data_IF_669779007458
#
_entry.id   IF_669779007458
#
_cell.length_a   1.000
_cell.length_b   1.000
_cell.length_c   1.000
_cell.angle_alpha   90.00
_cell.angle_beta   90.00
_cell.angle_gamma   90.00
#
_symmetry.space_group_name_H-M   'P 1'
#
loop_
_entity.id
_entity.type
_entity.pdbx_description
1 polymer ?
#
# COMPACT_ATOMS: atom_id res chain seq x y z
N UNK A 1 2.93 -0.34 -8.05
CA UNK A 1 4.55 0.26 -8.38
C UNK A 1 5.06 0.78 -6.62
N UNK A 2 4.77 1.55 -6.08
CA UNK A 2 4.72 2.29 -4.67
C UNK A 2 5.37 1.54 -3.64
N UNK A 3 4.70 0.20 -3.54
CA UNK A 3 4.88 -0.87 -2.76
C UNK A 3 6.53 -1.22 -2.67
N UNK A 4 6.45 -1.44 -3.94
CA UNK A 4 7.84 -1.89 -4.14
C UNK A 4 9.30 -1.27 -3.99
N UNK A 5 9.20 0.54 -4.08
CA UNK A 5 9.76 1.27 -4.38
C UNK A 5 10.07 1.75 -2.96
N UNK A 6 9.10 1.17 -1.88
CA UNK A 6 8.93 1.67 -0.49
C UNK A 6 9.90 0.11 0.00
N UNK A 7 10.11 -1.03 -0.30
CA UNK A 7 10.52 -1.80 -0.24
C UNK A 7 11.82 -2.06 -0.07
N UNK A 8 12.38 -1.20 -1.17
CA UNK A 8 13.66 -0.84 -1.86
C UNK A 8 14.09 0.48 -0.76
N UNK A 9 13.39 1.38 -0.37
CA UNK A 9 14.43 2.39 0.42
C UNK A 9 14.61 1.42 1.71
N UNK A 10 13.30 1.09 2.32
CA UNK A 10 13.73 0.41 3.74
C UNK A 10 15.00 -0.64 4.00
N UNK A 11 15.13 -1.15 2.61
CA UNK A 11 15.86 -2.09 2.79
C UNK A 11 17.43 -1.71 2.33
N UNK A 12 17.44 -0.44 1.09
CA UNK A 12 18.86 0.65 1.54
C UNK A 12 18.95 1.64 2.79
N UNK A 13 18.16 1.98 3.37
CA UNK A 13 18.23 2.46 5.00
C UNK A 13 19.16 1.14 5.83
N UNK A 14 18.63 -0.03 6.31
CA UNK A 14 18.76 -0.57 6.67
C UNK A 14 20.05 -1.20 6.85
N UNK A 15 20.84 -1.24 5.34
CA UNK A 15 21.90 -1.09 4.88
C UNK A 15 22.79 -0.66 5.38
N UNK A 16 22.41 0.58 5.51
CA UNK A 16 23.15 1.98 5.39
C UNK A 16 24.05 2.07 7.00
N UNK A 17 22.71 1.69 7.71
CA UNK A 17 22.69 1.54 9.33
C UNK A 17 23.59 0.81 9.69
N UNK A 18 23.65 -0.71 8.87
CA UNK A 18 24.39 -1.78 9.22
C UNK A 18 26.11 -1.66 8.84
N UNK A 19 26.12 -1.10 7.71
CA UNK A 19 27.83 -0.48 7.00
C UNK A 19 28.20 0.68 8.22
N UNK A 20 27.25 1.46 8.89
CA UNK A 20 27.87 2.48 9.60
C UNK A 20 28.23 1.83 11.48
N UNK A 21 27.35 0.92 11.35
CA UNK A 21 27.71 0.38 12.69
C UNK A 21 28.62 -0.74 12.54
N UNK A 22 29.12 -1.58 11.49
CA UNK A 22 30.20 -2.37 11.34
C UNK A 22 31.46 -1.38 10.61
N UNK A 23 31.10 -0.56 10.22
CA UNK A 23 32.56 1.01 10.47
C UNK A 23 32.60 1.06 11.81
N UNK A 24 31.98 1.88 13.01
CA UNK A 24 32.39 2.11 13.92
C UNK A 24 32.91 0.71 14.44
N UNK A 25 32.55 -0.56 14.81
CA UNK A 25 32.86 -1.54 14.98
C UNK A 25 34.85 -2.27 14.34
N UNK A 26 34.92 -1.81 13.26
CA UNK A 26 36.07 -1.34 12.60
C UNK A 26 37.05 -0.30 12.77
N UNK A 27 36.42 0.48 13.50
CA UNK A 27 37.52 1.99 13.70
C UNK A 27 38.03 1.39 14.84
N UNK A 28 36.68 0.33 16.32
CA UNK A 28 37.20 0.49 17.46
C UNK A 28 38.43 -0.73 17.46
N UNK A 29 37.89 -1.61 16.52
CA UNK A 29 38.93 -2.79 16.38
C UNK A 29 40.29 -2.23 16.02
N UNK A 30 40.74 -2.03 15.18
CA UNK A 30 42.08 -1.02 14.25
C UNK A 30 42.61 -0.05 15.34
N UNK A 31 41.75 0.96 16.44
CA UNK A 31 42.34 1.60 17.39
C UNK A 31 43.03 0.52 18.16
N UNK A 32 42.54 -0.97 18.55
CA UNK A 32 42.93 -1.88 19.32
C UNK A 32 44.23 -2.53 18.97
N UNK A 33 44.31 -2.72 17.74
CA UNK A 33 45.09 -3.62 17.30
C UNK A 33 46.37 -2.63 17.26
N UNK A 34 46.14 -1.65 16.81
CA UNK A 34 47.08 -0.57 16.35
C UNK A 34 48.05 -0.36 17.97
N UNK A 35 47.31 -0.18 18.88
CA UNK A 35 47.40 -0.34 20.25
C UNK A 35 48.41 -1.17 20.80
N UNK A 36 47.58 -2.31 20.13
CA UNK A 36 48.87 -3.64 20.59
C UNK A 36 49.81 -3.49 19.80
N UNK A 37 49.68 -3.24 18.25
CA UNK A 37 51.12 -3.05 17.80
C UNK A 37 52.42 -2.10 18.18
N UNK A 38 51.43 -1.02 18.54
CA UNK A 38 52.86 0.08 19.48
C UNK A 38 53.13 -0.47 20.64
N UNK A 39 52.26 -1.52 21.35
CA UNK A 39 52.92 -1.85 23.30
C UNK A 39 53.47 -3.10 22.64
N UNK A 40 53.98 -3.69 21.47
CA UNK A 40 54.74 -5.00 21.34
C UNK A 40 55.97 -4.24 20.29
N UNK A 41 56.60 -2.90 20.41
CA UNK A 41 57.40 -2.68 19.63
C UNK A 41 57.32 -3.03 18.31
N UNK A 42 56.15 -3.05 17.58
CA UNK A 42 56.28 -3.52 16.03
C UNK A 42 57.08 -2.68 15.27
N UNK A 43 57.39 -3.11 14.17
CA UNK A 43 58.36 -2.14 13.42
C UNK A 43 57.92 -1.44 12.52
N UNK A 44 58.06 -0.15 12.44
CA UNK A 44 57.09 1.07 11.85
C UNK A 44 56.21 1.22 10.61
N UNK A 45 56.96 -0.18 10.11
CA UNK A 45 55.92 -0.75 8.46
C UNK A 45 54.93 -1.40 9.09
N UNK A 46 54.82 -1.89 9.80
CA UNK A 46 53.45 -2.60 10.70
C UNK A 46 52.58 -1.58 10.80
N UNK A 47 53.09 -0.55 11.78
CA UNK A 47 52.52 0.22 13.05
C UNK A 47 51.81 1.95 11.87
N UNK A 48 52.47 2.23 10.97
CA UNK A 48 52.23 3.12 9.87
C UNK A 48 50.74 3.00 8.67
N UNK A 49 50.63 1.80 8.31
CA UNK A 49 49.97 1.23 7.56
C UNK A 49 48.27 1.30 8.84
N UNK A 50 48.64 0.91 9.71
CA UNK A 50 47.49 1.32 10.87
C UNK A 50 47.14 2.39 11.00
N UNK A 51 47.50 3.21 11.18
CA UNK A 51 47.47 4.95 11.35
C UNK A 51 47.04 5.00 9.83
N UNK A 52 46.78 5.05 9.19
CA UNK A 52 46.66 5.48 7.67
C UNK A 52 45.04 4.79 7.31
N UNK A 53 44.90 3.66 7.59
CA UNK A 53 43.61 2.82 8.21
C UNK A 53 42.73 3.48 8.90
N UNK A 54 43.38 4.03 10.10
CA UNK A 54 42.21 5.16 10.90
C UNK A 54 41.94 5.84 10.30
N UNK A 55 42.86 6.81 9.59
CA UNK A 55 42.61 7.92 9.09
C UNK A 55 41.69 7.53 7.88
N UNK A 56 41.76 6.88 6.54
CA UNK A 56 40.80 6.47 5.77
C UNK A 56 39.97 6.10 6.50
N UNK A 57 39.53 5.04 7.29
CA UNK A 57 38.33 5.16 7.98
C UNK A 57 37.13 6.33 8.44
N UNK A 58 37.63 7.38 8.88
CA UNK A 58 37.60 8.48 8.93
C UNK A 58 36.85 9.23 8.15
N UNK A 59 37.92 9.80 7.17
CA UNK A 59 37.44 9.98 5.65
C UNK A 59 36.41 9.52 5.27
N UNK A 60 35.79 8.01 5.42
CA UNK A 60 34.97 7.15 5.02
C UNK A 60 33.63 7.47 6.05
N UNK A 61 33.53 7.53 7.19
CA UNK A 61 32.53 8.61 7.92
C UNK A 61 32.20 9.57 7.97
N UNK A 62 32.82 10.46 7.10
CA UNK A 62 32.21 11.62 6.67
C UNK A 62 31.45 11.27 4.91
N UNK A 63 32.05 10.89 4.04
CA UNK A 63 31.62 10.68 2.88
C UNK A 63 30.71 9.43 2.47
N UNK A 64 30.33 8.70 3.39
CA UNK A 64 29.44 7.30 3.40
C UNK A 64 27.91 7.87 2.85
N UNK A 65 27.84 9.25 3.69
CA UNK A 65 26.38 9.35 3.01
C UNK A 65 25.85 10.27 1.35
N UNK A 66 26.68 10.01 1.41
CA UNK A 66 26.88 10.62 -0.54
C UNK A 66 27.45 9.73 -1.55
N UNK A 67 27.88 9.01 -0.99
CA UNK A 67 28.67 8.09 -1.71
C UNK A 67 28.90 6.02 -1.73
N UNK A 68 27.70 5.78 -0.97
CA UNK A 68 27.57 4.60 0.10
C UNK A 68 28.16 3.28 -1.10
N UNK A 69 27.84 3.21 -2.56
CA UNK A 69 28.23 2.10 -2.75
C UNK A 69 29.98 1.93 -3.00
N UNK A 70 30.38 3.30 -3.68
CA UNK A 70 32.04 3.55 -3.29
C UNK A 70 32.62 3.48 -2.23
N UNK A 71 32.23 3.81 -1.20
CA UNK A 71 32.53 3.76 0.26
C UNK A 71 32.31 2.46 1.14
N UNK A 72 31.52 1.65 0.49
CA UNK A 72 31.51 -0.27 0.63
C UNK A 72 32.34 -0.97 0.00
N UNK A 73 32.70 -0.36 -1.37
CA UNK A 73 33.72 -0.96 -2.00
C UNK A 73 35.24 -0.97 -1.52
N UNK A 74 35.78 0.51 -1.19
CA UNK A 74 36.86 0.60 -1.16
C UNK A 74 37.08 0.66 0.49
N UNK A 75 35.97 0.15 1.29
CA UNK A 75 35.75 -0.18 2.90
C UNK A 75 36.69 -1.60 2.70
N UNK A 76 36.13 -2.63 2.01
CA UNK A 76 36.61 -4.09 1.88
C UNK A 76 37.73 -4.51 0.39
N UNK A 77 37.79 -3.24 -0.04
CA UNK A 77 38.90 -3.64 -1.19
C UNK A 77 40.20 -3.41 -0.01
N UNK A 78 40.47 -2.52 1.26
CA UNK A 78 41.81 -2.03 1.75
C UNK A 78 41.86 -2.86 2.66
N UNK A 79 41.48 -3.72 3.44
CA UNK A 79 41.66 -4.92 4.51
C UNK A 79 42.28 -6.09 3.45
N UNK A 80 41.36 -6.16 2.18
CA UNK A 80 42.01 -6.85 1.56
C UNK A 80 43.54 -7.21 0.90
N UNK A 81 43.92 -6.16 0.61
CA UNK A 81 44.87 -5.74 0.00
C UNK A 81 46.08 -5.50 1.37
N UNK A 82 45.85 -4.90 2.73
CA UNK A 82 46.36 -5.09 3.93
C UNK A 82 46.75 -6.58 3.75
N UNK A 83 45.70 -7.42 3.75
CA UNK A 83 45.57 -8.59 4.70
C UNK A 83 47.07 -9.01 3.19
N UNK A 84 46.97 -9.21 1.93
CA UNK A 84 47.78 -9.68 1.05
C UNK A 84 49.54 -9.15 1.54
N UNK A 85 49.54 -8.08 1.74
CA UNK A 85 51.14 -7.74 2.04
C UNK A 85 51.56 -7.70 3.55
N UNK A 86 50.56 -7.93 4.48
CA UNK A 86 51.24 -8.69 5.62
C UNK A 86 50.68 -10.03 6.19
N UNK A 87 50.91 -10.91 4.83
CA UNK A 87 50.32 -12.13 5.28
C UNK A 87 51.62 -12.80 5.91
N UNK A 88 52.91 -12.62 5.23
CA UNK A 88 53.70 -13.82 5.85
C UNK A 88 54.42 -13.21 7.45
N UNK A 89 54.45 -11.89 7.22
CA UNK A 89 55.11 -11.18 8.94
C UNK A 89 53.59 -11.52 9.99
N UNK A 90 52.70 -11.53 9.88
CA UNK A 90 51.54 -12.10 10.81
C UNK A 90 51.53 -13.84 10.81
N UNK A 91 52.52 -14.30 10.18
CA UNK A 91 52.04 -16.24 10.16
C UNK A 91 51.79 -16.67 9.42
N UNK A 92 51.13 -16.02 8.06
CA UNK A 92 50.52 -16.73 7.30
C UNK A 92 48.96 -17.32 7.57
N UNK A 93 49.11 -18.69 6.87
CA UNK A 93 48.24 -19.69 7.56
C UNK A 93 47.92 -19.95 9.06
N UNK A 94 48.97 -19.91 10.08
CA UNK A 94 48.94 -20.22 11.47
C UNK A 94 49.07 -19.15 12.12
N UNK A 95 48.68 -17.70 11.01
CA UNK A 95 48.56 -16.35 12.10
C UNK A 95 47.26 -16.15 12.11
N UNK A 96 46.93 -14.66 12.94
CA UNK A 96 45.94 -14.38 12.93
C UNK A 96 45.06 -13.42 11.34
N UNK A 97 45.34 -13.93 10.35
CA UNK A 97 44.91 -12.99 9.14
C UNK A 97 43.39 -13.97 8.92
N UNK A 98 43.89 -15.28 8.40
CA UNK A 98 43.17 -16.40 8.01
C UNK A 98 41.69 -15.86 8.70
N UNK A 99 41.28 -15.63 10.30
CA UNK A 99 40.28 -15.19 10.57
C UNK A 99 39.84 -13.92 10.61
N UNK A 100 40.70 -12.53 10.33
CA UNK A 100 40.11 -11.34 9.61
C UNK A 100 39.31 -11.55 8.33
N UNK A 101 39.95 -12.41 7.82
CA UNK A 101 39.67 -12.79 6.58
C UNK A 101 38.13 -13.16 6.31
N UNK A 102 37.75 -14.67 7.50
CA UNK A 102 36.46 -14.41 7.77
C UNK A 102 35.40 -13.63 7.91
N UNK A 103 35.71 -12.76 9.11
CA UNK A 103 35.60 -12.13 9.69
C UNK A 103 35.31 -10.83 8.55
N UNK A 104 35.55 -10.50 7.37
CA UNK A 104 35.34 -9.78 6.42
C UNK A 104 34.36 -10.51 5.67
N UNK A 105 34.23 -11.77 5.27
CA UNK A 105 33.31 -12.08 4.33
C UNK A 105 32.19 -12.47 5.15
N UNK A 106 32.05 -12.72 6.76
CA UNK A 106 30.44 -12.47 7.10
C UNK A 106 30.27 -11.19 6.64
N UNK A 107 31.06 -9.92 7.37
CA UNK A 107 30.72 -8.56 6.72
C UNK A 107 30.23 -8.51 6.11
N UNK A 108 31.15 -8.65 4.60
CA UNK A 108 30.09 -8.80 2.87
C UNK A 108 29.43 -9.56 3.01
N UNK A 109 28.98 -10.95 3.34
CA UNK A 109 27.55 -10.62 2.99
C UNK A 109 26.50 -10.42 3.86
N UNK A 110 26.53 -9.67 4.83
CA UNK A 110 25.58 -9.06 5.81
C UNK A 110 25.28 -7.25 5.44
N UNK A 111 26.45 -6.83 4.79
CA UNK A 111 26.21 -5.29 4.49
C UNK A 111 26.48 -5.11 2.76
N UNK A 112 27.01 -6.08 1.88
CA UNK A 112 26.95 -5.72 0.28
C UNK A 112 25.37 -6.32 0.22
N UNK A 113 25.09 -6.26 -0.97
CA UNK A 113 23.39 -7.33 -1.90
C UNK A 113 23.97 -7.03 -3.76
N UNK A 114 23.43 -8.44 -4.34
CA UNK A 114 23.17 -7.86 -5.38
C UNK A 114 24.91 -7.97 -6.19
N UNK A 115 24.62 -7.51 -7.39
CA UNK A 115 26.40 -7.84 -8.05
C UNK A 115 27.79 -7.38 -7.41
N UNK A 116 27.69 -6.41 -6.53
CA UNK A 116 28.57 -5.85 -5.70
C UNK A 116 29.35 -7.05 -4.64
N UNK A 117 28.07 -7.74 -4.12
CA UNK A 117 28.55 -8.76 -3.37
C UNK A 117 28.92 -9.77 -3.47
N UNK A 118 28.74 -10.33 -5.07
CA UNK A 118 29.12 -11.20 -6.10
C UNK A 118 30.54 -10.94 -6.27
N UNK A 119 31.02 -9.62 -6.66
CA UNK A 119 32.20 -9.28 -6.62
C UNK A 119 32.95 -9.18 -5.88
N UNK A 120 32.66 -8.98 -4.52
CA UNK A 120 33.53 -8.84 -3.84
C UNK A 120 33.65 -10.36 -3.11
N UNK A 121 32.75 -11.08 -2.85
CA UNK A 121 32.96 -12.64 -2.52
C UNK A 121 33.93 -13.49 -3.46
N UNK A 122 34.35 -13.16 -4.68
CA UNK A 122 35.13 -13.24 -5.85
C UNK A 122 36.05 -12.95 -5.70
N UNK A 123 36.50 -11.69 -5.53
CA UNK A 123 37.83 -10.88 -5.01
C UNK A 123 38.54 -11.74 -3.76
N UNK A 124 38.03 -12.22 -2.91
CA UNK A 124 38.27 -12.55 -1.46
C UNK A 124 38.54 -14.03 -1.72
N UNK A 125 37.66 -14.66 -2.35
CA UNK A 125 38.01 -16.12 -2.72
C UNK A 125 38.75 -16.43 -3.63
N UNK A 126 39.63 -15.50 -4.44
CA UNK A 126 40.86 -15.76 -5.57
C UNK A 126 41.80 -15.34 -4.57
N UNK A 127 41.94 -14.12 -3.41
CA UNK A 127 42.89 -13.72 -2.75
C UNK A 127 43.30 -14.69 -2.04
N UNK A 128 42.27 -15.24 -1.11
CA UNK A 128 42.20 -16.58 -0.40
C UNK A 128 43.00 -17.69 -1.34
N UNK A 129 42.41 -18.13 -2.31
CA UNK A 129 42.89 -19.05 -3.61
C UNK A 129 44.53 -19.22 -3.73
N UNK A 130 44.51 -17.62 -3.60
CA UNK A 130 46.33 -17.07 -3.94
C UNK A 130 47.10 -17.38 -3.00
N UNK A 131 46.42 -16.72 -1.66
CA UNK A 131 47.55 -17.23 -1.05
C UNK A 131 47.53 -18.75 -0.10
N UNK A 132 46.79 -19.39 -0.58
CA UNK A 132 46.64 -21.03 -0.56
C UNK A 132 47.94 -21.93 -1.17
N UNK A 133 47.97 -21.04 -2.63
CA UNK A 133 48.71 -21.86 -3.50
C UNK A 133 50.26 -21.82 -3.52
N UNK A 134 50.43 -20.36 -3.54
CA UNK A 134 51.60 -18.86 -3.72
C UNK A 134 52.10 -19.27 -2.43
N UNK A 135 53.63 -19.50 -2.44
CA UNK A 135 54.50 -18.82 -1.27
C UNK A 135 54.44 -17.45 -1.82
N UNK A 136 54.74 -16.22 -1.21
CA UNK A 136 54.35 -15.00 -1.46
C UNK A 136 55.81 -14.74 -1.24
N UNK A 137 56.49 -14.22 -1.96
CA UNK A 137 58.19 -13.62 -2.85
C UNK A 137 58.34 -12.67 -0.78
N UNK A 138 59.37 -13.12 -0.55
CA UNK A 138 60.15 -12.69 0.75
C UNK A 138 59.88 -11.02 0.85
N UNK A 139 59.88 -10.17 -0.26
CA UNK A 139 59.90 -8.60 -0.46
C UNK A 139 58.62 -8.29 0.15
N UNK A 140 57.64 -9.32 0.00
CA UNK A 140 55.72 -9.11 0.63
C UNK A 140 56.15 -9.44 2.16
N UNK A 141 56.91 -9.05 3.13
CA UNK A 141 57.63 -9.39 4.75
C UNK A 141 57.90 -10.32 4.41
N UNK A 142 58.80 -10.24 5.84
CA UNK A 142 59.49 -11.45 6.47
C UNK A 142 58.89 -11.63 7.56
N UNK A 143 58.68 -13.13 8.38
CA UNK A 143 58.35 -13.65 9.55
C UNK A 143 58.64 -12.49 10.28
N UNK A 144 57.52 -12.06 10.91
CA UNK A 144 58.18 -10.67 12.28
C UNK A 144 58.41 -11.84 13.37
N UNK A 145 59.88 -11.83 13.94
CA UNK A 145 60.74 -12.45 15.20
C UNK A 145 59.97 -12.30 16.21
N UNK A 146 59.28 -10.86 16.07
CA UNK A 146 57.84 -10.48 17.94
C UNK A 146 57.06 -10.73 17.55
N UNK A 147 56.32 -11.25 16.66
CA UNK A 147 55.25 -11.59 16.63
C UNK A 147 54.67 -13.27 17.36
N UNK A 148 54.97 -13.04 18.57
CA UNK A 148 54.64 -14.10 19.81
C UNK A 148 53.42 -15.32 19.62
N UNK A 149 53.02 -16.22 20.37
CA UNK A 149 52.15 -16.68 20.41
C UNK A 149 50.94 -16.04 21.11
N UNK A 150 51.23 -15.19 22.08
CA UNK A 150 50.83 -14.38 22.82
C UNK A 150 49.74 -13.68 22.30
N UNK A 151 50.50 -12.93 20.91
CA UNK A 151 49.94 -12.03 20.25
C UNK A 151 48.89 -12.42 18.96
N UNK A 152 48.71 -13.23 18.21
CA UNK A 152 48.12 -14.52 18.16
C UNK A 152 47.45 -15.20 18.50
N UNK A 153 47.04 -15.00 19.87
CA UNK A 153 45.63 -15.23 20.62
C UNK A 153 45.36 -14.18 21.06
N UNK A 154 45.79 -12.65 21.42
CA UNK A 154 45.17 -11.76 21.38
C UNK A 154 44.51 -11.15 20.01
N UNK A 155 44.76 -11.21 19.29
CA UNK A 155 44.01 -10.95 18.02
C UNK A 155 43.50 -11.95 17.28
N UNK A 156 43.03 -13.15 17.84
CA UNK A 156 42.26 -14.15 17.84
C UNK A 156 40.94 -13.80 18.92
N UNK A 157 41.23 -13.29 20.16
CA UNK A 157 40.52 -12.75 21.01
C UNK A 157 39.45 -11.79 20.44
N UNK A 158 40.47 -10.41 19.54
CA UNK A 158 40.09 -9.54 19.21
C UNK A 158 38.79 -9.59 18.00
N UNK A 159 39.13 -10.77 17.53
CA UNK A 159 38.36 -11.16 16.00
C UNK A 159 37.37 -11.90 17.01
N UNK A 160 37.22 -12.32 17.94
CA UNK A 160 36.11 -12.86 18.26
C UNK A 160 35.44 -12.09 18.95
N UNK A 161 36.09 -10.97 19.79
CA UNK A 161 34.96 -10.19 20.40
C UNK A 161 33.59 -9.80 19.16
N UNK A 162 35.13 -9.46 18.02
CA UNK A 162 34.19 -8.88 17.35
C UNK A 162 32.78 -9.48 16.63
N UNK A 163 33.14 -10.59 16.26
CA UNK A 163 32.57 -11.38 15.70
C UNK A 163 30.55 -11.66 16.54
N UNK A 164 31.30 -11.57 18.11
CA UNK A 164 30.11 -11.78 18.82
C UNK A 164 29.51 -10.47 18.88
N UNK A 165 30.02 -9.41 19.17
CA UNK A 165 29.29 -7.66 18.74
C UNK A 165 28.14 -7.86 17.69
N UNK A 166 28.87 -8.31 16.22
CA UNK A 166 28.22 -8.10 15.16
C UNK A 166 26.92 -9.27 15.07
N UNK A 167 27.43 -10.43 15.47
CA UNK A 167 26.36 -11.34 15.90
C UNK A 167 24.97 -11.07 16.60
N UNK A 168 25.35 -10.32 17.80
CA UNK A 168 24.68 -9.89 18.85
C UNK A 168 23.69 -8.76 17.91
N UNK A 169 24.26 -7.49 17.43
CA UNK A 169 23.71 -6.34 17.08
C UNK A 169 22.74 -6.69 15.61
N UNK A 170 23.03 -7.74 14.89
CA UNK A 170 22.36 -8.65 13.62
C UNK A 170 21.04 -9.11 14.28
N UNK A 171 21.44 -9.82 15.36
CA UNK A 171 20.35 -10.66 16.25
C UNK A 171 18.50 -9.87 16.69
N UNK A 172 19.53 -8.47 17.64
CA UNK A 172 18.64 -7.82 17.95
C UNK A 172 17.93 -6.87 16.77
N UNK A 173 18.71 -6.19 15.88
CA UNK A 173 18.02 -6.15 14.75
C UNK A 173 17.24 -6.49 13.94
N UNK A 174 17.25 -7.44 13.78
CA UNK A 174 16.19 -9.08 13.08
C UNK A 174 15.10 -9.10 13.91
N UNK A 175 15.49 -9.06 15.45
CA UNK A 175 14.03 -9.46 16.46
C UNK A 175 13.24 -8.36 16.07
N UNK A 176 13.37 -7.26 15.59
CA UNK A 176 12.78 -5.74 15.97
C UNK A 176 12.54 -5.87 14.81
N UNK A 177 13.10 -5.67 13.72
CA UNK A 177 12.66 -5.71 12.36
C UNK A 177 11.02 -7.03 12.38
N UNK A 178 11.22 -8.45 12.79
CA UNK A 178 10.05 -9.15 12.82
C UNK A 178 9.23 -8.78 14.02
N UNK A 179 9.25 -7.80 14.72
CA UNK A 179 8.19 -7.65 15.40
C UNK A 179 7.69 -6.31 14.60
N UNK A 180 8.28 -5.29 13.93
CA UNK A 180 7.65 -4.90 13.03
C UNK A 180 6.93 -5.18 12.06
N UNK A 181 7.24 -6.32 11.36
CA UNK A 181 6.74 -7.06 10.29
C UNK A 181 5.33 -7.36 11.02
N UNK A 182 5.07 -8.42 11.98
CA UNK A 182 4.19 -9.18 12.63
C UNK A 182 3.02 -7.82 12.98
N UNK A 183 3.50 -6.66 13.47
CA UNK A 183 2.41 -5.65 14.01
C UNK A 183 1.64 -4.83 12.69
N UNK A 184 2.70 -4.72 11.64
CA UNK A 184 2.02 -4.25 9.78
C UNK A 184 1.26 -5.45 9.80
N UNK A 185 1.61 -6.54 9.82
CA UNK A 185 0.58 -7.97 9.22
C UNK A 185 -0.39 -7.97 10.29
N UNK A 186 -0.56 -7.57 11.60
CA UNK A 186 -2.03 -7.93 12.28
C UNK A 186 -2.75 -6.60 11.78
N UNK A 187 -2.24 -4.91 11.68
CA UNK A 187 -3.40 -4.27 11.45
C UNK A 187 -3.59 -4.60 9.85
N UNK A 188 -2.38 -5.00 8.93
CA UNK A 188 -3.59 -5.71 7.49
C UNK A 188 -4.42 -7.04 7.78
N UNK A 189 -4.16 -7.45 8.35
CA UNK A 189 -5.63 -8.65 9.02
C UNK A 189 -6.75 -7.52 9.12
N UNK A 190 -6.35 -7.22 10.14
CA UNK A 190 -7.68 -5.66 10.61
C UNK A 190 -8.34 -5.29 9.48
N UNK A 191 -7.32 -4.05 8.98
CA UNK A 191 -8.28 -3.68 7.83
C UNK A 191 -8.83 -4.76 6.59
N UNK A 192 -8.40 -5.27 6.18
CA UNK A 192 -8.95 -6.56 5.58
C UNK A 192 -10.18 -7.23 5.88
N UNK A 193 -10.34 -7.24 7.29
CA UNK A 193 -11.17 -7.62 7.52
C UNK A 193 -12.57 -6.64 8.01
N UNK A 194 -11.97 -5.34 8.02
CA UNK A 194 -12.66 -4.62 7.79
C UNK A 194 -13.92 -4.40 6.71
N UNK A 195 -12.99 -4.24 5.55
CA UNK A 195 -13.14 -4.20 4.11
C UNK A 195 -14.16 -5.38 3.77
N UNK A 196 -14.22 -6.15 4.36
CA UNK A 196 -15.02 -7.27 4.33
C UNK A 196 -16.40 -7.09 4.65
N UNK A 197 -16.37 -6.79 5.86
CA UNK A 197 -17.54 -6.66 6.49
C UNK A 197 -18.04 -4.92 6.32
N UNK A 198 -17.88 -4.27 5.77
CA UNK A 198 -17.73 -3.24 4.53
C UNK A 198 -18.32 -3.03 3.46
N UNK A 199 -18.06 -4.36 2.68
CA UNK A 199 -18.53 -4.81 1.08
C UNK A 199 -19.38 -5.73 1.97
N UNK A 200 -19.92 -6.46 2.64
CA UNK A 200 -20.98 -6.98 3.26
C UNK A 200 -22.26 -6.22 3.46
N UNK A 201 -22.02 -5.31 4.01
CA UNK A 201 -23.23 -4.37 4.69
C UNK A 201 -23.39 -3.59 3.04
N UNK A 202 -22.66 -3.09 2.20
CA UNK A 202 -22.56 -2.79 1.02
C UNK A 202 -23.64 -3.75 0.23
N UNK A 203 -23.39 -5.10 0.05
CA UNK A 203 -24.10 -5.79 -0.32
C UNK A 203 -25.64 -5.58 0.17
N UNK A 204 -25.92 -5.57 1.48
CA UNK A 204 -26.88 -6.10 2.34
C UNK A 204 -27.89 -4.69 1.77
N UNK A 205 -27.25 -3.70 1.54
CA UNK A 205 -27.83 -2.30 1.24
C UNK A 205 -28.21 -2.49 -0.23
N UNK A 206 -27.65 -2.93 -1.05
CA UNK A 206 -27.98 -3.17 -1.89
C UNK A 206 -28.89 -3.94 -2.67
N UNK A 207 -28.86 -5.26 -1.92
CA UNK A 207 -30.55 -5.73 -2.11
C UNK A 207 -31.74 -5.11 -1.24
N UNK A 208 -31.61 -4.67 -0.46
CA UNK A 208 -32.52 -3.66 0.44
C UNK A 208 -32.95 -3.15 -0.43
N UNK A 209 -32.54 -2.22 -1.30
CA UNK A 209 -32.81 -0.97 -2.28
C UNK A 209 -33.13 -1.76 -3.86
N UNK A 210 -32.90 -3.01 -4.25
CA UNK A 210 -33.77 -3.18 -5.48
C UNK A 210 -34.55 -4.11 -4.68
N UNK A 211 -35.20 -4.44 -3.38
CA UNK A 211 -36.61 -5.22 -2.88
C UNK A 211 -37.21 -4.02 -2.97
N UNK A 212 -36.79 -2.53 -2.33
CA UNK A 212 -36.87 -1.46 -2.15
C UNK A 212 -37.92 -0.97 -3.79
N UNK A 213 -37.00 -0.55 -4.21
CA UNK A 213 -37.07 -0.77 -5.91
C UNK A 213 -38.18 -0.89 -6.64
N UNK A 214 -38.41 -2.45 -6.80
CA UNK A 214 -39.50 -3.51 -7.37
C UNK A 214 -40.68 -3.30 -5.90
N UNK A 215 -40.80 -3.21 -5.60
CA UNK A 215 -42.11 -2.91 -4.89
C UNK A 215 -42.64 -1.50 -5.16
N UNK A 216 -41.77 -0.43 -5.16
CA UNK A 216 -42.31 0.93 -5.81
C UNK A 216 -42.97 0.84 -6.94
N UNK A 217 -42.20 0.28 -7.89
CA UNK A 217 -42.26 0.09 -9.41
C UNK A 217 -43.68 -1.16 -9.16
N UNK A 218 -43.57 -2.00 -8.58
CA UNK A 218 -45.43 -2.79 -8.26
C UNK A 218 -46.21 -1.74 -8.10
N UNK A 219 -46.09 -0.73 -7.07
CA UNK A 219 -47.45 -0.18 -6.21
C UNK A 219 -47.51 1.04 -7.53
N UNK A 220 -46.37 1.75 -8.22
CA UNK A 220 -46.55 2.45 -8.84
C UNK A 220 -47.42 1.96 -10.76
N UNK A 221 -47.06 0.32 -10.45
CA UNK A 221 -47.73 -0.02 -12.00
C UNK A 221 -49.39 -0.47 -11.78
N UNK A 222 -49.69 -0.76 -9.94
CA UNK A 222 -50.93 -0.88 -9.92
C UNK A 222 -51.41 0.34 -9.52
N UNK A 223 -51.18 1.95 -9.21
CA UNK A 223 -51.91 2.69 -8.94
C UNK A 223 -52.21 3.30 -10.68
N UNK A 224 -51.58 3.31 -11.55
CA UNK A 224 -51.72 3.16 -13.48
C UNK A 224 -52.72 2.45 -13.52
N UNK A 225 -52.62 1.25 -13.49
CA UNK A 225 -54.13 0.18 -13.23
C UNK A 225 -55.24 0.94 -13.03
N UNK A 226 -55.24 1.37 -11.54
CA UNK A 226 -55.85 1.97 -11.22
C UNK A 226 -56.88 2.98 -11.93
N UNK A 227 -56.06 4.18 -12.04
CA UNK A 227 -55.85 5.58 -12.64
C UNK A 227 -56.50 5.23 -14.32
N UNK A 228 -56.17 4.47 -14.62
CA UNK A 228 -56.72 3.97 -16.52
C UNK A 228 -58.25 3.32 -16.49
N UNK A 229 -58.29 2.08 -15.32
CA UNK A 229 -59.90 1.94 -14.94
C UNK A 229 -60.72 2.67 -14.73
N UNK A 230 -60.40 3.69 -13.98
CA UNK A 230 -61.32 4.72 -13.34
C UNK A 230 -61.80 5.81 -14.58
N UNK A 231 -60.31 6.39 -15.51
CA UNK A 231 -60.65 7.16 -16.70
C UNK A 231 -61.12 6.15 -17.40
N UNK A 232 -61.44 4.89 -17.90
CA UNK A 232 -62.12 4.36 -18.64
C UNK A 232 -63.38 4.59 -18.31
N UNK A 233 -63.65 4.47 -17.21
CA UNK A 233 -65.13 4.28 -16.19
C UNK A 233 -65.80 5.95 -16.90
N UNK A 234 -65.08 7.08 -16.58
CA UNK A 234 -65.43 8.25 -16.66
C UNK A 234 -65.62 8.91 -17.95
N UNK A 235 -65.30 8.11 -18.97
CA UNK A 235 -65.49 8.59 -20.34
C UNK A 235 -66.54 8.16 -21.04
N UNK A 236 -66.69 6.56 -20.43
CA UNK A 236 -68.12 5.98 -20.51
C UNK A 236 -68.98 6.67 -20.12
N UNK A 237 -69.11 7.49 -19.00
CA UNK A 237 -70.13 8.30 -18.39
C UNK A 237 -70.39 9.20 -19.24
N UNK A 238 -69.11 10.29 -19.88
CA UNK A 238 -69.12 11.09 -20.11
C UNK A 238 -69.75 11.17 -21.65
N UNK A 239 -69.47 10.24 -22.27
CA UNK A 239 -70.01 9.15 -23.41
C UNK A 239 -71.88 9.59 -22.93
N UNK A 240 -72.32 8.51 -22.54
CA UNK A 240 -73.61 8.50 -22.07
C UNK A 240 -74.38 9.77 -21.66
N UNK A 241 -73.50 10.28 -21.10
CA UNK A 241 -74.80 11.70 -20.54
C UNK A 241 -74.39 12.46 -21.66
N UNK A 242 -73.44 12.67 -22.54
CA UNK A 242 -73.71 13.72 -23.84
C UNK A 242 -74.68 12.73 -25.02
N UNK A 243 -74.56 11.80 -25.26
CA UNK A 243 -75.26 11.12 -25.89
C UNK A 243 -76.89 10.74 -25.71
N UNK A 244 -77.14 9.31 -24.79
CA UNK A 244 -78.28 9.15 -24.21
C UNK A 244 -78.87 10.09 -23.35
N UNK A 245 -78.24 11.51 -22.89
CA UNK A 245 -79.31 12.00 -22.02
C UNK A 245 -79.33 13.49 -22.14
N UNK A 246 -78.35 14.19 -22.99
CA UNK A 246 -78.85 15.42 -23.44
C UNK A 246 -79.18 15.38 -24.44
N UNK A 247 -79.34 14.74 -25.56
CA UNK A 247 -79.97 14.48 -26.62
C UNK A 247 -81.88 14.78 -26.96
N UNK A 248 -82.06 13.35 -26.07
CA UNK A 248 -83.66 13.60 -25.64
C UNK A 248 -83.58 14.69 -24.65
N UNK A 249 -83.18 14.97 -23.79
CA UNK A 249 -83.39 16.27 -23.06
C UNK A 249 -83.64 18.00 -24.08
N UNK A 250 -82.67 17.81 -25.00
CA UNK A 250 -82.75 18.76 -25.83
C UNK A 250 -83.78 18.56 -27.16
N UNK A 251 -84.71 17.74 -27.33
CA UNK A 251 -85.81 17.24 -27.72
C UNK A 251 -86.65 17.58 -27.16
N UNK A 252 -86.44 17.31 -25.73
CA UNK A 252 -87.88 17.86 -24.82
C UNK A 252 -88.05 19.36 -24.34
N UNK A 253 -86.61 19.69 -24.86
CA UNK A 253 -87.01 21.40 -24.42
C UNK A 253 -87.15 22.10 -25.72
N UNK A 254 -86.79 21.47 -27.11
CA UNK A 254 -87.13 22.12 -28.45
C UNK A 254 -88.69 22.04 -28.51
N UNK A 255 -89.35 20.41 -27.87
CA UNK A 255 -91.04 20.32 -27.96
C UNK A 255 -91.75 21.80 -27.38
N UNK A 256 -91.12 21.58 -25.46
CA UNK A 256 -91.66 22.46 -25.21
C UNK A 256 -91.40 24.26 -26.21
N UNK A 257 -90.53 24.29 -26.38
CA UNK A 257 -90.40 26.04 -27.38
C UNK A 257 -91.56 25.71 -28.36
N UNK A 258 -91.77 24.73 -29.14
CA UNK A 258 -92.34 24.45 -30.17
C UNK A 258 -93.99 24.94 -29.54
N UNK A 259 -94.52 23.85 -28.56
CA UNK A 259 -95.94 24.17 -27.85
C UNK A 259 -96.17 25.57 -27.53
N UNK A 260 -94.70 26.38 -26.57
CA UNK A 260 -95.08 27.91 -26.75
C UNK A 260 -95.32 28.96 -27.71
N UNK A 261 -95.00 28.46 -28.89
CA UNK A 261 -94.96 29.24 -30.10
C UNK A 261 -95.98 28.90 -31.05
N UNK A 262 -97.15 27.53 -31.09
CA UNK A 262 -98.08 27.32 -31.56
C UNK A 262 -99.20 27.41 -30.46
N UNK A 263 -99.12 27.46 -29.78
CA UNK A 263 -100.83 27.90 -28.81
C UNK A 263 -100.31 29.67 -27.46
N UNK A 264 -101.41 30.20 -28.20
CA UNK A 264 -101.44 31.14 -27.15
C UNK A 264 -102.59 30.78 -26.10
N UNK A 265 -101.78 30.34 -25.15
CA UNK A 265 -101.96 29.79 -23.94
C UNK A 265 -103.60 29.51 -23.48
N UNK A 266 -104.34 28.73 -23.52
CA UNK A 266 -105.83 28.39 -22.95
C UNK A 266 -105.30 27.55 -21.91
N UNK A 267 -104.73 26.38 -22.19
CA UNK A 267 -104.68 25.06 -20.96
C UNK A 267 -104.55 25.08 -19.28
N UNK A 268 -102.82 25.30 -19.65
CA UNK A 268 -101.96 25.58 -18.19
C UNK A 268 -100.96 26.21 -18.23
N UNK A 269 -100.41 27.41 -17.89
CA UNK A 269 -99.13 27.85 -18.57
C UNK A 269 -97.87 27.91 -17.05
N UNK A 270 -98.73 27.51 -15.74
CA UNK A 270 -98.11 27.33 -14.78
C UNK A 270 -97.46 25.71 -14.74
N UNK A 271 -98.00 24.64 -15.30
CA UNK A 271 -97.37 23.71 -15.42
C UNK A 271 -96.23 23.16 -16.41
N UNK A 272 -96.42 23.97 -17.89
CA UNK A 272 -95.70 23.73 -18.55
C UNK A 272 -94.24 24.87 -17.98
N UNK A 273 -94.62 25.54 -17.62
CA UNK A 273 -93.29 26.65 -17.43
C UNK A 273 -92.57 25.71 -15.98
N UNK A 274 -93.37 24.77 -14.77
CA UNK A 274 -92.68 24.13 -14.16
C UNK A 274 -91.97 23.05 -14.76
N UNK A 275 -92.31 22.21 -16.13
CA UNK A 275 -91.24 20.81 -16.88
C UNK A 275 -90.07 21.65 -17.37
N UNK A 276 -90.50 23.40 -17.87
CA UNK A 276 -89.45 24.13 -18.64
C UNK A 276 -88.26 24.47 -17.95
N UNK A 277 -88.21 24.92 -16.88
CA UNK A 277 -87.41 24.99 -15.37
C UNK A 277 -87.10 23.45 -15.06
N UNK A 278 -87.41 23.11 -14.87
CA UNK A 278 -87.20 21.45 -14.31
C UNK A 278 -85.65 21.39 -15.46
N UNK A 279 -87.13 21.14 -16.62
CA UNK A 279 -85.49 20.59 -18.23
C UNK A 279 -84.52 21.04 -17.75
N UNK A 280 -84.86 22.49 -17.92
CA UNK A 280 -83.73 23.94 -18.11
C UNK A 280 -82.43 23.50 -17.22
N UNK A 281 -83.19 22.81 -15.75
CA UNK A 281 -81.80 22.62 -14.39
C UNK A 281 -81.27 21.13 -14.59
N UNK A 282 -82.25 20.19 -15.58
CA UNK A 282 -81.33 18.89 -15.51
C UNK A 282 -80.32 19.00 -16.99
N UNK A 283 -80.73 20.00 -17.64
CA UNK A 283 -79.00 20.68 -19.04
C UNK A 283 -77.89 21.06 -18.14
N UNK A 284 -78.30 21.88 -17.36
CA UNK A 284 -76.86 22.75 -16.44
C UNK A 284 -76.52 21.55 -15.95
N UNK A 285 -76.79 21.11 -15.36
CA UNK A 285 -76.31 19.55 -14.35
C UNK A 285 -75.73 19.12 -15.02
N UNK A 286 -76.17 18.22 -16.45
CA UNK A 286 -75.70 17.24 -17.55
C UNK A 286 -74.67 18.26 -17.53
N UNK A 287 -74.51 19.66 -18.06
CA UNK A 287 -73.39 20.26 -18.69
C UNK A 287 -71.88 20.59 -17.89
N UNK A 288 -72.16 20.55 -16.24
CA UNK A 288 -71.25 20.87 -15.06
C UNK A 288 -70.67 19.33 -15.47
N UNK A 289 -71.32 18.30 -15.10
CA UNK A 289 -71.29 17.01 -15.25
C UNK A 289 -69.60 16.74 -15.92
N UNK A 290 -70.51 17.29 -17.60
CA UNK A 290 -69.50 16.96 -18.60
C UNK A 290 -68.19 18.19 -18.86
N UNK A 291 -68.12 19.20 -18.28
CA UNK A 291 -66.78 19.61 -17.66
C UNK A 291 -66.02 19.29 -16.70
N UNK A 292 -66.43 18.26 -16.14
CA UNK A 292 -65.40 17.79 -14.88
C UNK A 292 -64.87 16.66 -15.49
N UNK A 293 -65.83 15.73 -16.35
CA UNK A 293 -65.12 14.59 -17.44
C UNK A 293 -64.33 14.48 -18.54
N UNK A 294 -64.60 15.71 -19.07
CA UNK A 294 -63.83 15.81 -20.34
C UNK A 294 -62.13 16.54 -19.97
#
# INVERSE_FOLDING_TARGET
MEISNNANLVRQKLQMQLFLYAMYVAIAFRIIQTAHHILIESPLVVILPGILNLLLLWIFLRLYPRAFQLTLLVFFCMPLLSTFFFWNETGGWDGSRPYTLIVLIIGIVLTSNGATQVLLLVAYGVVLAILSVVDLPSWVGSRNPNYSVASIEFDFLVNSLMLILIVVHLKTRFFNYRESISRTNEELVKVTQTLDSQTEQLRKQQIELDSLRNNLESMVAERIREVRAKSAVLREYAFVNAHHVRAPLARVLGLIYLIELENGYAGQPKRLGKIKSEARRMDAIIQQINEITG
#
